data_IF_919236996853
#
_entry.id   IF_919236996853
#
_cell.length_a   1.000
_cell.length_b   1.000
_cell.length_c   1.000
_cell.angle_alpha   90.00
_cell.angle_beta   90.00
_cell.angle_gamma   90.00
#
_symmetry.space_group_name_H-M   'P 1'
#
loop_
_entity.id
_entity.type
_entity.pdbx_description
1 polymer ?
#
# COMPACT_ATOMS: atom_id res chain seq x y z
N UNK A 1 14.18 36.50 -5.57
CA UNK A 1 14.96 36.05 -4.98
C UNK A 1 14.14 34.62 -4.25
N UNK A 2 14.28 33.22 -4.83
CA UNK A 2 13.63 32.16 -5.03
C UNK A 2 14.36 31.50 -3.93
N UNK A 3 13.86 31.55 -2.73
CA UNK A 3 14.14 30.87 -1.43
C UNK A 3 13.61 29.69 -1.49
N UNK A 4 14.23 28.12 -1.65
CA UNK A 4 14.10 27.25 -1.39
C UNK A 4 13.70 26.86 -0.33
N UNK A 5 12.17 26.40 -0.12
CA UNK A 5 11.58 25.85 1.23
C UNK A 5 12.09 24.54 1.27
N UNK A 6 13.26 24.31 1.89
CA UNK A 6 13.35 23.47 2.62
C UNK A 6 12.50 22.41 3.39
N UNK A 7 12.16 21.59 3.13
CA UNK A 7 10.96 20.22 3.81
C UNK A 7 11.72 20.48 5.21
N UNK A 8 11.33 20.74 5.87
CA UNK A 8 10.95 20.94 7.49
C UNK A 8 11.82 19.37 7.39
N UNK A 9 12.65 18.66 7.89
CA UNK A 9 13.12 17.57 8.09
C UNK A 9 13.01 17.54 9.65
N UNK A 10 12.42 17.19 10.24
CA UNK A 10 12.06 17.36 12.07
C UNK A 10 13.18 16.90 12.67
N UNK A 11 14.04 17.78 13.86
CA UNK A 11 15.65 17.97 14.33
C UNK A 11 15.11 16.15 15.06
N UNK A 12 16.11 15.14 14.39
CA UNK A 12 16.18 13.85 14.78
C UNK A 12 16.06 12.91 13.70
N UNK A 13 14.94 13.03 12.42
CA UNK A 13 14.95 12.33 11.51
C UNK A 13 15.89 12.61 10.00
N UNK A 14 16.76 11.99 9.61
CA UNK A 14 17.37 12.40 8.58
C UNK A 14 16.49 12.16 7.10
N UNK A 15 16.49 13.03 6.62
CA UNK A 15 15.50 12.80 5.05
C UNK A 15 16.57 12.46 4.43
N UNK A 16 16.26 10.82 4.46
CA UNK A 16 17.35 9.96 3.23
C UNK A 16 17.33 10.18 2.16
N UNK A 17 16.05 10.75 1.65
CA UNK A 17 16.55 11.08 -0.08
C UNK A 17 15.82 11.92 -0.51
N UNK A 18 16.17 13.07 -1.31
CA UNK A 18 15.30 14.29 -1.91
C UNK A 18 15.17 14.07 -3.30
N UNK A 19 13.99 14.66 -3.73
CA UNK A 19 14.46 15.05 -5.61
C UNK A 19 14.76 16.22 -5.37
N UNK A 20 15.54 16.69 -6.71
CA UNK A 20 16.72 17.91 -6.44
C UNK A 20 16.72 18.01 -7.97
N UNK A 21 15.72 19.43 -8.40
CA UNK A 21 16.26 19.54 -10.15
C UNK A 21 17.16 20.31 -10.19
N UNK A 22 17.45 19.56 -11.25
CA UNK A 22 19.15 20.32 -12.13
C UNK A 22 20.17 19.79 -11.09
N UNK A 23 19.83 18.74 -9.60
CA UNK A 23 20.74 18.30 -9.07
C UNK A 23 21.58 19.55 -8.44
N UNK A 24 21.15 20.40 -8.45
CA UNK A 24 21.74 21.80 -7.49
C UNK A 24 21.98 21.97 -5.96
N UNK A 25 22.04 20.78 -5.25
CA UNK A 25 21.45 20.16 -4.03
C UNK A 25 23.28 19.66 -4.19
N UNK A 26 23.72 18.10 -5.00
CA UNK A 26 24.64 17.52 -4.84
C UNK A 26 26.02 18.89 -4.32
N UNK A 27 26.47 17.48 -3.54
CA UNK A 27 27.72 18.28 -2.97
C UNK A 27 27.28 19.16 -1.64
N UNK A 28 26.56 19.34 -1.76
CA UNK A 28 26.09 20.62 -0.38
C UNK A 28 25.98 19.72 1.36
N UNK A 29 26.33 20.22 2.11
CA UNK A 29 25.96 19.93 3.56
C UNK A 29 24.27 19.74 3.91
N UNK A 30 24.22 18.26 4.45
CA UNK A 30 22.50 17.50 4.71
C UNK A 30 23.03 17.57 6.20
N UNK A 31 23.83 17.10 6.70
CA UNK A 31 24.45 16.81 8.14
C UNK A 31 25.82 16.91 8.53
N UNK A 32 25.95 16.70 9.90
CA UNK A 32 27.43 16.65 10.28
C UNK A 32 28.23 15.51 9.99
N UNK A 33 28.84 15.94 8.91
CA UNK A 33 30.23 14.96 7.94
C UNK A 33 29.22 14.35 6.92
N UNK A 34 28.01 15.48 6.43
CA UNK A 34 27.03 14.18 5.31
C UNK A 34 26.89 15.44 4.52
N UNK A 35 27.25 14.90 2.76
CA UNK A 35 26.61 15.75 2.14
C UNK A 35 25.44 15.36 0.98
N UNK A 36 25.03 15.61 0.35
CA UNK A 36 24.07 15.50 -0.74
C UNK A 36 25.08 14.36 -1.68
N UNK A 37 24.55 13.46 -1.98
CA UNK A 37 24.86 12.69 -2.94
C UNK A 37 24.00 11.92 -4.14
N UNK A 38 24.09 12.81 -5.47
CA UNK A 38 23.32 11.46 -6.59
C UNK A 38 22.89 10.29 -6.53
N UNK A 39 21.94 9.51 -6.35
CA UNK A 39 21.77 8.59 -6.13
C UNK A 39 21.11 7.97 -7.81
N UNK A 40 20.42 8.87 -7.60
CA UNK A 40 20.02 8.56 -9.84
C UNK A 40 19.54 9.84 -10.08
N UNK A 41 19.64 9.67 -11.73
CA UNK A 41 19.14 10.83 -12.60
C UNK A 41 18.10 10.28 -13.57
N UNK A 42 17.01 11.10 -13.58
CA UNK A 42 16.05 11.35 -14.61
C UNK A 42 16.05 12.39 -15.33
N UNK A 43 16.08 12.47 -16.87
CA UNK A 43 16.07 12.83 -17.62
C UNK A 43 14.53 12.53 -18.41
N UNK A 44 14.10 13.68 -17.98
CA UNK A 44 12.42 13.71 -18.77
C UNK A 44 12.57 14.47 -20.24
N UNK A 45 12.67 13.81 -21.56
CA UNK A 45 12.38 14.29 -22.68
C UNK A 45 10.90 14.84 -23.01
N UNK A 46 10.65 15.73 -22.56
CA UNK A 46 9.30 16.64 -23.00
C UNK A 46 10.26 17.05 -24.15
N UNK A 47 9.34 17.62 -25.55
CA UNK A 47 9.76 17.84 -26.58
C UNK A 47 9.77 19.49 -26.35
N UNK A 48 10.17 19.88 -25.42
CA UNK A 48 10.44 21.57 -24.96
C UNK A 48 11.25 21.88 -24.70
N UNK A 49 11.81 20.80 -23.31
CA UNK A 49 12.77 20.98 -22.73
C UNK A 49 13.42 20.08 -21.71
N UNK A 50 14.60 19.14 -22.06
CA UNK A 50 14.64 18.25 -20.57
C UNK A 50 14.97 18.73 -19.77
N UNK A 51 14.04 17.81 -18.76
CA UNK A 51 14.32 18.32 -17.31
C UNK A 51 15.00 16.91 -16.48
N UNK A 52 16.46 17.48 -16.12
CA UNK A 52 16.68 16.46 -15.29
C UNK A 52 16.50 16.76 -13.52
N UNK A 53 16.15 15.97 -13.22
CA UNK A 53 15.55 15.31 -11.75
C UNK A 53 16.82 14.07 -11.13
N UNK A 54 17.34 14.88 -10.38
CA UNK A 54 18.31 13.79 -9.57
C UNK A 54 17.98 13.70 -8.37
N UNK A 55 17.26 12.19 -8.00
CA UNK A 55 17.34 11.39 -6.25
C UNK A 55 18.55 11.73 -5.81
N UNK A 56 18.43 12.71 -5.17
CA UNK A 56 19.77 12.30 -4.02
C UNK A 56 19.60 12.29 -2.80
N UNK A 57 20.70 11.57 -2.19
CA UNK A 57 20.70 10.67 -0.51
C UNK A 57 21.59 11.67 -0.01
N UNK A 58 21.21 11.83 1.27
CA UNK A 58 22.17 12.53 2.34
C UNK A 58 22.70 11.48 2.64
N UNK A 59 24.28 11.40 2.15
CA UNK A 59 25.42 10.53 2.68
C UNK A 59 26.81 11.05 3.59
N UNK A 60 27.43 9.81 3.89
CA UNK A 60 28.77 10.43 4.58
C UNK A 60 29.68 11.26 3.28
N UNK A 61 30.10 12.27 3.83
CA UNK A 61 30.96 13.36 3.27
C UNK A 61 32.60 12.69 2.37
N UNK A 62 32.90 11.87 2.71
CA UNK A 62 33.99 10.62 2.94
C UNK A 62 34.21 9.40 3.16
N UNK A 63 34.80 8.16 2.86
CA UNK A 63 34.59 7.04 2.92
C UNK A 63 35.77 6.86 4.21
N UNK A 64 36.08 7.81 5.41
CA UNK A 64 36.62 7.94 6.59
C UNK A 64 35.40 8.00 7.49
N UNK A 65 33.87 8.02 6.70
CA UNK A 65 33.41 7.79 8.45
C UNK A 65 32.59 6.87 7.52
N UNK A 66 31.62 6.16 9.01
CA UNK A 66 30.41 5.36 8.90
C UNK A 66 28.96 5.76 9.41
N UNK A 67 28.30 5.40 8.44
CA UNK A 67 26.55 6.10 8.70
C UNK A 67 26.28 4.83 9.72
N UNK A 68 25.92 5.37 11.45
CA UNK A 68 25.68 4.57 12.39
C UNK A 68 24.59 5.82 12.95
N UNK A 69 23.29 4.94 13.39
CA UNK A 69 22.06 6.06 13.40
C UNK A 69 21.73 7.18 12.93
N UNK A 70 21.82 7.39 11.93
CA UNK A 70 21.55 8.24 11.23
C UNK A 70 22.76 9.44 11.09
N UNK A 71 23.81 9.02 11.97
CA UNK A 71 24.77 10.24 11.80
C UNK A 71 25.98 9.47 11.25
N UNK A 72 26.96 10.00 10.76
CA UNK A 72 28.36 9.96 10.22
C UNK A 72 29.55 10.16 11.06
N UNK A 73 30.06 9.19 11.43
CA UNK A 73 31.04 8.68 13.02
C UNK A 73 32.05 8.78 12.07
N UNK A 74 33.60 9.15 12.63
CA UNK A 74 34.55 8.73 11.70
C UNK A 74 35.46 7.58 12.46
N UNK A 75 35.77 6.21 11.31
CA UNK A 75 36.19 4.88 11.43
C UNK A 75 37.75 4.95 12.56
N UNK A 76 36.92 4.49 13.36
CA UNK A 76 38.49 4.42 14.23
C UNK A 76 39.74 3.42 13.86
N UNK A 77 40.81 4.47 13.05
CA UNK A 77 41.48 3.23 12.09
C UNK A 77 42.57 2.37 13.20
N UNK A 78 42.12 1.85 13.94
CA UNK A 78 42.57 0.91 15.02
C UNK A 78 42.74 -0.54 14.65
N UNK A 79 41.71 -0.50 13.14
CA UNK A 79 42.15 -2.16 12.71
C UNK A 79 42.81 -2.07 11.57
N UNK A 80 44.05 -2.06 11.90
CA UNK A 80 44.53 -2.58 10.94
C UNK A 80 45.52 -3.82 10.52
N UNK A 81 45.65 -4.15 9.61
CA UNK A 81 45.84 -5.65 8.93
C UNK A 81 44.89 -6.32 8.44
N UNK A 82 45.12 -6.95 7.47
CA UNK A 82 44.31 -7.99 6.63
C UNK A 82 42.79 -8.03 5.80
N UNK A 83 42.72 -6.70 5.19
CA UNK A 83 42.24 -7.43 3.92
C UNK A 83 42.68 -7.70 2.86
N UNK A 84 43.35 -9.22 2.56
CA UNK A 84 43.42 -9.52 1.83
C UNK A 84 42.51 -9.03 -0.21
N UNK A 85 42.70 -9.15 -1.26
CA UNK A 85 42.19 -8.96 -2.08
C UNK A 85 40.73 -9.68 -2.13
N UNK A 86 39.46 -8.77 -1.67
CA UNK A 86 38.02 -9.43 -1.81
C UNK A 86 38.25 -8.80 -3.20
N UNK A 87 37.26 -9.86 -4.26
CA UNK A 87 36.97 -9.82 -5.34
C UNK A 87 36.36 -8.49 -5.40
N UNK A 88 35.87 -7.56 -6.67
CA UNK A 88 35.30 -6.54 -6.18
C UNK A 88 33.76 -6.98 -6.36
N UNK A 89 32.81 -7.15 -5.17
CA UNK A 89 31.87 -7.73 -5.04
C UNK A 89 30.68 -6.36 -5.64
N UNK A 90 30.91 -6.90 -6.75
CA UNK A 90 29.50 -6.13 -7.46
C UNK A 90 28.37 -5.40 -6.46
N UNK A 91 28.43 -4.41 -6.34
CA UNK A 91 27.15 -4.32 -5.05
C UNK A 91 25.81 -5.11 -5.16
N UNK A 92 25.60 -5.80 -4.36
CA UNK A 92 24.18 -7.06 -4.31
C UNK A 92 23.42 -5.79 -3.86
N UNK A 93 22.56 -5.82 -5.29
CA UNK A 93 21.37 -4.54 -5.23
C UNK A 93 20.51 -5.41 -4.17
N UNK A 94 20.14 -4.65 -3.12
CA UNK A 94 19.25 -5.07 -2.15
C UNK A 94 18.00 -5.38 -2.75
N UNK A 95 18.02 -6.32 -3.78
CA UNK A 95 16.51 -6.93 -4.74
C UNK A 95 15.69 -7.12 -3.51
N UNK A 96 14.12 -6.19 -3.79
CA UNK A 96 13.49 -6.77 -2.89
C UNK A 96 14.10 -6.03 -1.27
N UNK A 97 14.16 -5.16 -1.15
CA UNK A 97 14.67 -4.74 0.18
C UNK A 97 15.69 -5.84 1.03
N UNK A 98 16.12 -6.91 0.71
CA UNK A 98 16.92 -7.52 1.02
C UNK A 98 16.05 -9.05 1.74
N UNK A 99 14.83 -9.02 1.27
CA UNK A 99 13.83 -9.96 1.53
C UNK A 99 13.72 -10.78 0.38
N UNK A 100 13.03 -12.25 0.95
CA UNK A 100 12.58 -12.95 -0.42
C UNK A 100 11.56 -12.10 -1.11
N UNK A 101 11.45 -12.08 -2.33
CA UNK A 101 10.56 -11.53 -3.23
C UNK A 101 9.06 -12.15 -3.03
N UNK A 102 7.86 -11.54 -3.04
CA UNK A 102 7.03 -12.09 -2.96
C UNK A 102 6.11 -12.83 -4.33
N UNK A 103 5.45 -13.27 -4.64
CA UNK A 103 5.23 -13.95 -6.33
C UNK A 103 4.23 -12.31 -6.29
N UNK A 104 4.85 -12.49 -7.86
CA UNK A 104 3.94 -11.50 -8.91
C UNK A 104 4.84 -10.18 -8.18
N UNK A 105 5.73 -9.88 -7.42
CA UNK A 105 6.69 -8.62 -6.82
C UNK A 105 6.77 -8.28 -8.27
N UNK A 106 7.11 -6.86 -8.54
CA UNK A 106 7.82 -6.04 -9.99
C UNK A 106 8.85 -5.19 -9.39
N UNK A 107 9.69 -5.54 -9.89
CA UNK A 107 11.02 -4.72 -9.76
C UNK A 107 11.47 -4.02 -11.06
N UNK A 108 11.92 -2.99 -10.72
CA UNK A 108 12.81 -2.31 -12.02
C UNK A 108 14.45 -2.47 -11.71
N UNK A 109 14.82 -3.28 -12.77
CA UNK A 109 16.52 -3.53 -12.89
C UNK A 109 16.85 -3.50 -14.00
N UNK A 110 18.01 -2.41 -13.61
CA UNK A 110 19.25 -0.92 -14.22
C UNK A 110 20.52 -2.43 -14.51
N UNK A 111 20.06 -2.72 -15.97
CA UNK A 111 21.14 -3.87 -16.75
C UNK A 111 20.28 -5.11 -16.83
N UNK A 112 19.17 -5.15 -16.54
CA UNK A 112 18.71 -6.69 -16.38
C UNK A 112 19.07 -7.77 -16.12
N UNK A 113 20.36 -7.50 -15.29
CA UNK A 113 20.61 -8.82 -14.60
C UNK A 113 20.17 -9.48 -13.86
N UNK A 114 18.59 -9.49 -13.07
CA UNK A 114 18.17 -10.36 -12.69
C UNK A 114 17.35 -10.95 -13.20
N UNK A 115 17.38 -11.34 -14.63
CA UNK A 115 16.66 -11.90 -15.30
C UNK A 115 16.64 -13.07 -15.05
N UNK A 116 16.08 -14.63 -14.60
CA UNK A 116 16.09 -16.18 -14.66
C UNK A 116 16.80 -15.67 -13.38
N UNK A 117 17.06 -15.18 -12.55
CA UNK A 117 17.88 -15.23 -11.20
C UNK A 117 16.71 -15.31 -9.86
N UNK A 118 16.79 -16.36 -9.43
CA UNK A 118 15.47 -16.67 -7.86
C UNK A 118 15.72 -15.35 -7.29
N UNK A 119 14.39 -15.28 -7.25
CA UNK A 119 13.67 -14.49 -6.02
C UNK A 119 12.74 -14.94 -5.08
N UNK A 120 12.69 -16.56 -5.12
CA UNK A 120 12.11 -16.90 -3.82
C UNK A 120 12.41 -18.45 -4.16
N UNK A 121 11.39 -19.21 -3.39
CA UNK A 121 11.60 -20.55 -3.17
C UNK A 121 10.45 -21.17 -4.64
N UNK A 122 11.03 -21.69 -6.16
CA UNK A 122 10.42 -22.14 -7.09
C UNK A 122 10.14 -20.96 -8.13
N UNK A 123 10.69 -19.82 -7.38
CA UNK A 123 10.40 -18.61 -8.40
C UNK A 123 11.22 -18.07 -8.86
N UNK A 124 11.59 -17.39 -9.86
CA UNK A 124 12.58 -16.69 -10.65
C UNK A 124 11.99 -15.28 -11.59
N UNK A 125 12.87 -14.55 -11.42
CA UNK A 125 12.67 -12.78 -12.10
C UNK A 125 12.49 -13.43 -13.78
N UNK A 126 11.29 -13.28 -14.07
CA UNK A 126 10.65 -12.76 -15.55
C UNK A 126 10.99 -11.22 -16.10
N UNK A 127 11.67 -10.79 -17.14
CA UNK A 127 10.87 -9.57 -17.92
C UNK A 127 10.03 -9.46 -18.27
N UNK A 128 8.78 -8.59 -17.44
CA UNK A 128 7.49 -8.41 -18.26
C UNK A 128 7.63 -7.31 -19.72
N UNK A 129 8.56 -6.50 -18.67
CA UNK A 129 8.79 -4.78 -19.60
C UNK A 129 10.71 -4.88 -20.16
N UNK A 130 10.84 -4.84 -21.42
CA UNK A 130 12.14 -4.45 -22.01
C UNK A 130 12.78 -5.32 -22.73
N UNK A 131 14.03 -5.15 -23.12
CA UNK A 131 14.62 -4.18 -22.65
C UNK A 131 14.51 -2.66 -22.72
N UNK A 132 14.09 -1.85 -22.48
CA UNK A 132 13.87 -0.22 -22.41
C UNK A 132 15.34 0.27 -22.70
N UNK A 133 15.59 1.00 -23.53
CA UNK A 133 17.08 1.69 -23.85
C UNK A 133 16.83 3.38 -23.44
N UNK A 134 17.06 3.44 -22.00
CA UNK A 134 16.88 4.77 -21.50
C UNK A 134 18.12 5.46 -22.09
N UNK A 135 18.75 6.26 -22.55
CA UNK A 135 19.46 7.59 -22.94
C UNK A 135 19.72 8.43 -21.87
N UNK A 136 20.76 8.74 -21.01
CA UNK A 136 21.32 10.32 -20.16
C UNK A 136 22.49 10.30 -20.59
N UNK A 137 21.77 11.39 -20.72
CA UNK A 137 23.97 11.99 -21.36
C UNK A 137 24.09 11.28 -22.35
N UNK A 138 25.50 10.87 -22.13
CA UNK A 138 26.34 10.08 -23.30
C UNK A 138 26.38 8.55 -23.33
N UNK A 139 25.43 8.14 -21.95
CA UNK A 139 25.36 6.98 -21.80
C UNK A 139 24.33 6.24 -21.74
N UNK A 140 23.95 5.01 -22.70
CA UNK A 140 23.01 4.43 -22.65
C UNK A 140 22.91 3.29 -21.86
N UNK A 141 21.88 3.37 -20.85
CA UNK A 141 21.57 1.88 -20.21
C UNK A 141 20.40 0.91 -20.26
N UNK A 142 20.04 0.30 -20.19
CA UNK A 142 18.73 -1.03 -20.05
C UNK A 142 18.14 -1.21 -19.20
N UNK A 143 17.23 -1.45 -18.66
CA UNK A 143 16.21 -1.09 -18.07
C UNK A 143 14.95 -2.33 -18.39
N UNK A 144 14.98 -3.36 -17.24
CA UNK A 144 13.67 -4.24 -17.18
C UNK A 144 13.30 -4.34 -16.62
N UNK A 145 11.61 -4.12 -16.53
CA UNK A 145 10.57 -4.31 -15.27
C UNK A 145 10.52 -5.78 -15.73
N UNK A 146 10.57 -6.17 -14.33
CA UNK A 146 10.71 -7.68 -14.04
C UNK A 146 9.63 -8.31 -12.67
N UNK A 147 9.30 -9.25 -12.86
CA UNK A 147 8.11 -9.75 -12.44
C UNK A 147 8.93 -11.29 -11.47
N UNK A 148 8.39 -11.63 -10.05
CA UNK A 148 9.03 -12.58 -9.71
C UNK A 148 7.95 -13.39 -10.08
N UNK A 149 8.02 -14.40 -10.55
CA UNK A 149 7.06 -15.67 -10.93
C UNK A 149 7.88 -16.81 -10.69
N UNK A 150 6.48 -18.37 -11.00
CA UNK A 150 7.66 -19.42 -11.10
C UNK A 150 8.29 -19.54 -11.86
N UNK A 151 9.36 -20.36 -11.47
CA UNK A 151 10.29 -20.67 -12.08
C UNK A 151 9.94 -21.82 -13.65
N UNK A 152 9.41 -22.66 -13.25
CA UNK A 152 8.70 -23.09 -14.32
C UNK A 152 6.95 -23.74 -14.37
N UNK A 153 6.38 -24.26 -15.86
CA UNK A 153 5.22 -24.54 -15.96
C UNK A 153 4.71 -25.47 -14.61
N UNK A 154 5.75 -26.28 -14.54
CA UNK A 154 5.51 -27.59 -13.40
C UNK A 154 4.86 -27.33 -12.15
N UNK A 155 4.86 -25.58 -11.66
CA UNK A 155 4.26 -25.16 -10.58
C UNK A 155 3.10 -24.14 -10.92
N UNK A 156 2.17 -24.19 -9.79
CA UNK A 156 1.57 -23.56 -9.93
C UNK A 156 1.39 -22.38 -8.89
N UNK A 157 0.57 -21.04 -9.39
CA UNK A 157 0.72 -20.24 -7.88
C UNK A 157 -0.94 -20.09 -7.35
N UNK A 158 -0.50 -20.17 -6.17
CA UNK A 158 -1.65 -20.46 -5.14
C UNK A 158 -0.85 -19.50 -3.41
N UNK A 159 -1.95 -18.92 -2.67
CA UNK A 159 -1.62 -18.33 -1.75
C UNK A 159 -0.27 -17.93 -1.62
N UNK A 160 0.13 -16.67 -2.93
CA UNK A 160 1.42 -16.22 -2.75
C UNK A 160 2.96 -16.99 -2.79
N UNK A 161 2.65 -18.27 -3.57
CA UNK A 161 3.65 -19.36 -3.68
C UNK A 161 3.98 -20.26 -4.78
N UNK A 162 4.49 -20.66 -5.19
CA UNK A 162 4.77 -21.24 -6.16
C UNK A 162 4.74 -22.94 -5.60
N UNK A 163 3.46 -23.92 -5.92
CA UNK A 163 3.64 -24.94 -5.42
C UNK A 163 3.30 -25.74 -6.80
N UNK A 164 4.36 -26.94 -6.73
CA UNK A 164 4.44 -27.80 -7.53
C UNK A 164 3.31 -28.91 -7.98
N UNK A 165 2.63 -28.82 -9.29
CA UNK A 165 1.52 -29.47 -9.68
C UNK A 165 1.93 -30.78 -9.06
N UNK A 166 1.87 -31.31 -7.88
CA UNK A 166 1.71 -33.05 -7.96
C UNK A 166 1.60 -33.52 -9.10
N UNK A 167 2.59 -34.05 -8.95
CA UNK A 167 2.31 -35.50 -10.11
C UNK A 167 1.41 -36.32 -9.60
N UNK A 168 1.20 -36.47 -8.55
CA UNK A 168 0.29 -37.03 -8.21
C UNK A 168 -1.54 -36.68 -9.12
N UNK A 169 -1.53 -37.34 -9.95
CA UNK A 169 -3.02 -37.30 -11.22
C UNK A 169 -4.16 -36.28 -10.23
N UNK A 170 -4.31 -34.81 -10.61
CA UNK A 170 -5.26 -34.75 -10.57
C UNK A 170 -5.92 -35.92 -11.28
N UNK A 171 -6.62 -36.64 -10.65
CA UNK A 171 -7.51 -37.68 -11.41
C UNK A 171 -7.88 -37.35 -12.19
N UNK A 172 -7.15 -38.11 -13.58
CA UNK A 172 -7.66 -37.51 -14.60
C UNK A 172 -8.63 -37.67 -14.83
N UNK A 173 -9.45 -36.43 -15.36
CA UNK A 173 -10.80 -35.51 -15.15
C UNK A 173 -11.75 -36.51 -15.92
N UNK A 174 -10.87 -37.61 -16.68
CA UNK A 174 -11.71 -38.50 -17.70
C UNK A 174 -12.43 -39.56 -16.94
N UNK A 175 -12.80 -39.68 -15.62
CA UNK A 175 -13.44 -40.32 -14.57
C UNK A 175 -14.38 -39.59 -13.60
N UNK A 176 -14.60 -38.50 -13.94
CA UNK A 176 -15.78 -37.15 -13.58
C UNK A 176 -17.00 -37.60 -15.19
N UNK A 177 -17.06 -38.59 -15.33
CA UNK A 177 -18.46 -39.31 -15.87
C UNK A 177 -19.86 -38.78 -15.02
N UNK A 178 -19.21 -38.94 -13.32
CA UNK A 178 -20.26 -39.28 -12.88
C UNK A 178 -20.66 -37.46 -12.50
N UNK A 179 -21.97 -36.74 -12.78
CA UNK A 179 -22.33 -35.75 -12.21
C UNK A 179 -21.24 -34.82 -10.92
N UNK A 180 -20.41 -34.05 -11.41
CA UNK A 180 -19.62 -33.12 -10.27
C UNK A 180 -21.03 -32.31 -9.60
N UNK A 181 -21.49 -32.66 -8.81
CA UNK A 181 -22.36 -32.62 -7.56
C UNK A 181 -21.84 -31.09 -6.79
N UNK A 182 -22.44 -29.88 -7.43
CA UNK A 182 -21.63 -28.92 -6.55
C UNK A 182 -21.36 -29.10 -4.69
N UNK A 183 -20.38 -29.23 -4.68
CA UNK A 183 -19.72 -29.72 -3.15
C UNK A 183 -20.76 -28.47 -2.45
N UNK A 184 -21.48 -28.04 -1.92
CA UNK A 184 -21.87 -27.08 -1.41
C UNK A 184 -21.23 -27.51 0.15
N UNK A 185 -21.16 -26.10 0.83
CA UNK A 185 -20.65 -26.44 2.53
C UNK A 185 -22.11 -26.62 3.27
N UNK A 186 -22.03 -27.55 4.38
CA UNK A 186 -22.68 -28.27 5.39
C UNK A 186 -23.65 -26.94 6.03
N UNK A 187 -24.99 -26.35 5.09
CA UNK A 187 -25.52 -25.51 5.15
C UNK A 187 -25.13 -24.18 4.94
N UNK A 188 -25.23 -23.02 5.17
CA UNK A 188 -24.74 -21.80 4.92
C UNK A 188 -23.00 -21.50 5.26
N UNK A 189 -22.47 -22.16 5.77
CA UNK A 189 -20.92 -22.10 6.69
C UNK A 189 -20.49 -22.81 6.48
N UNK A 190 -19.28 -22.54 6.04
CA UNK A 190 -18.24 -23.29 5.04
C UNK A 190 -16.95 -23.29 6.20
N UNK A 191 -16.62 -24.24 6.81
CA UNK A 191 -15.24 -23.91 7.54
C UNK A 191 -13.78 -23.39 6.60
N UNK A 192 -13.01 -22.54 7.58
CA UNK A 192 -12.22 -21.92 7.11
C UNK A 192 -11.02 -22.53 5.93
N UNK A 193 -10.65 -22.18 5.16
CA UNK A 193 -9.84 -22.73 4.09
C UNK A 193 -10.69 -23.72 3.40
N UNK A 194 -11.99 -24.04 3.69
CA UNK A 194 -12.77 -25.11 2.53
C UNK A 194 -13.17 -24.47 1.12
N UNK A 195 -12.89 -25.36 0.20
CA UNK A 195 -13.17 -25.26 -0.95
C UNK A 195 -14.25 -25.38 -2.01
N UNK A 196 -14.93 -24.79 -2.50
CA UNK A 196 -15.89 -25.16 -3.18
C UNK A 196 -15.85 -25.16 -4.38
N UNK A 197 -16.65 -25.48 -5.45
CA UNK A 197 -16.80 -25.25 -6.84
C UNK A 197 -18.66 -24.75 -7.35
N UNK A 198 -18.35 -23.65 -7.66
CA UNK A 198 -19.40 -22.81 -7.79
C UNK A 198 -19.86 -22.22 -9.39
N UNK A 199 -21.28 -22.40 -10.10
CA UNK A 199 -20.92 -21.88 -11.18
C UNK A 199 -22.31 -20.73 -10.93
N UNK A 200 -22.74 -20.31 -11.38
CA UNK A 200 -21.51 -18.98 -11.73
C UNK A 200 -20.84 -18.49 -10.32
N UNK A 201 -20.00 -17.61 -10.51
CA UNK A 201 -18.77 -17.37 -9.38
C UNK A 201 -19.17 -16.68 -8.86
N UNK A 202 -20.86 -16.41 -8.40
CA UNK A 202 -21.62 -15.68 -7.70
C UNK A 202 -21.77 -15.39 -5.92
N UNK A 203 -20.44 -16.36 -5.55
CA UNK A 203 -20.12 -16.43 -3.96
C UNK A 203 -18.98 -16.12 -3.54
N UNK A 204 -18.66 -14.91 -4.72
CA UNK A 204 -17.25 -14.33 -4.43
C UNK A 204 -17.62 -12.84 -3.95
N UNK A 205 -16.94 -12.36 -2.43
CA UNK A 205 -17.04 -11.71 -1.71
C UNK A 205 -18.37 -11.74 -0.35
N UNK A 206 -19.26 -12.95 -0.63
CA UNK A 206 -20.29 -13.62 -0.12
C UNK A 206 -19.52 -14.32 1.42
N UNK A 207 -20.14 -13.86 2.39
CA UNK A 207 -19.75 -14.24 3.79
C UNK A 207 -20.37 -15.73 3.71
N UNK A 208 -19.45 -16.64 4.14
CA UNK A 208 -18.79 -17.71 4.07
C UNK A 208 -18.87 -18.37 6.23
N UNK A 209 -18.99 -17.23 6.62
CA UNK A 209 -19.04 -17.56 8.21
C UNK A 209 -18.40 -16.95 8.71
N UNK A 210 -18.16 -16.73 10.50
CA UNK A 210 -17.57 -16.15 11.21
C UNK A 210 -16.21 -14.57 10.76
N UNK A 211 -16.31 -13.54 10.10
CA UNK A 211 -15.18 -13.11 9.89
C UNK A 211 -14.55 -13.78 8.56
N UNK A 212 -15.47 -14.52 7.90
CA UNK A 212 -14.92 -15.39 6.48
C UNK A 212 -15.76 -14.95 5.40
N UNK A 213 -14.98 -14.79 4.19
CA UNK A 213 -15.36 -14.55 2.91
C UNK A 213 -15.13 -15.54 1.64
N UNK A 214 -16.15 -15.54 0.72
CA UNK A 214 -15.35 -16.21 -0.25
C UNK A 214 -14.87 -15.86 -0.92
N UNK A 215 -13.15 -16.35 -1.47
CA UNK A 215 -12.34 -15.73 -1.88
C UNK A 215 -11.94 -16.56 -3.29
N UNK A 216 -11.93 -16.02 -4.49
CA UNK A 216 -11.62 -16.50 -5.68
C UNK A 216 -10.65 -16.81 -6.19
N UNK A 217 -9.66 -18.56 -5.67
CA UNK A 217 -8.96 -19.01 -6.32
C UNK A 217 -8.62 -19.37 -7.31
N UNK A 218 -8.72 -19.67 -8.50
CA UNK A 218 -9.09 -20.18 -9.93
C UNK A 218 -10.61 -20.23 -10.61
N UNK A 219 -10.62 -20.37 -12.03
CA UNK A 219 -11.67 -20.78 -12.49
C UNK A 219 -10.93 -21.30 -13.91
N UNK A 220 -11.93 -22.23 -14.19
CA UNK A 220 -11.77 -23.32 -15.36
C UNK A 220 -12.79 -23.06 -16.35
N UNK A 221 -13.06 -23.52 -17.48
CA UNK A 221 -13.84 -23.69 -18.90
C UNK A 221 -14.12 -25.70 -18.56
N UNK A 222 -15.56 -25.49 -18.07
CA UNK A 222 -16.01 -26.77 -18.71
C UNK A 222 -16.31 -27.46 -20.29
N UNK A 223 -16.25 -28.32 -20.87
CA UNK A 223 -16.26 -28.44 -22.06
C UNK A 223 -17.41 -27.56 -23.32
N UNK A 224 -18.34 -28.12 -22.44
CA UNK A 224 -19.27 -26.83 -23.16
C UNK A 224 -19.35 -25.14 -22.64
N UNK A 225 -18.31 -24.71 -22.50
CA UNK A 225 -18.44 -23.83 -21.95
C UNK A 225 -18.78 -22.68 -20.74
N UNK A 226 -19.22 -23.41 -19.95
CA UNK A 226 -19.55 -22.89 -18.86
C UNK A 226 -18.46 -22.98 -17.83
N UNK A 227 -18.14 -21.54 -17.14
CA UNK A 227 -16.99 -21.23 -16.21
C UNK A 227 -17.62 -21.96 -15.11
N UNK A 228 -16.38 -22.54 -14.54
CA UNK A 228 -16.56 -23.22 -13.19
C UNK A 228 -15.27 -22.11 -12.53
N UNK A 229 -16.12 -22.01 -10.90
CA UNK A 229 -14.56 -21.29 -9.84
C UNK A 229 -14.55 -21.66 -9.13
N UNK A 230 -13.81 -22.09 -8.53
CA UNK A 230 -12.80 -22.50 -7.18
C UNK A 230 -12.99 -21.15 -6.48
N UNK A 231 -13.85 -21.71 -5.37
CA UNK A 231 -13.90 -20.52 -4.29
C UNK A 231 -13.34 -21.13 -3.29
N UNK A 232 -13.03 -20.70 -2.13
CA UNK A 232 -12.42 -20.75 -0.48
C UNK A 232 -12.89 -19.85 0.21
N UNK A 233 -13.21 -20.37 1.47
CA UNK A 233 -13.39 -19.38 2.19
C UNK A 233 -12.45 -19.08 3.28
N UNK A 234 -12.19 -17.93 3.11
CA UNK A 234 -11.18 -17.26 3.73
C UNK A 234 -11.15 -15.76 4.60
N UNK A 235 -10.42 -15.51 5.49
CA UNK A 235 -10.70 -14.33 6.55
C UNK A 235 -11.07 -12.99 5.77
N UNK A 236 -11.76 -12.63 6.18
CA UNK A 236 -12.42 -11.18 5.46
C UNK A 236 -11.42 -10.11 5.08
N UNK A 237 -10.63 -10.15 6.25
CA UNK A 237 -9.40 -8.99 5.94
C UNK A 237 -7.84 -9.50 7.01
N UNK A 238 -7.10 -8.61 6.33
CA UNK A 238 -5.64 -9.41 6.57
C UNK A 238 -5.71 -8.95 8.52
N UNK A 239 -6.69 -7.56 8.92
CA UNK A 239 -6.63 -8.37 10.34
C UNK A 239 -7.37 -8.99 11.42
N UNK A 240 -7.84 -9.87 10.97
CA UNK A 240 -7.90 -11.53 10.93
C UNK A 240 -6.98 -12.34 11.09
N UNK A 241 -6.58 -13.10 12.02
CA UNK A 241 -5.40 -13.90 11.94
C UNK A 241 -6.20 -15.34 12.12
N UNK A 242 -5.82 -16.44 11.06
CA UNK A 242 -6.83 -17.78 11.50
C UNK A 242 -5.90 -18.04 12.56
N UNK A 243 -6.75 -18.80 13.59
CA UNK A 243 -6.48 -19.62 14.67
C UNK A 243 -7.66 -20.92 14.96
N UNK A 244 -7.30 -21.62 15.37
CA UNK A 244 -8.15 -22.95 15.18
C UNK A 244 -9.78 -22.99 14.59
N UNK A 245 -9.21 -22.72 13.58
CA UNK A 245 -10.25 -22.97 12.26
C UNK A 245 -11.29 -21.65 12.24
N UNK A 246 -10.88 -20.47 12.62
CA UNK A 246 -11.42 -19.20 13.03
C UNK A 246 -10.47 -18.12 12.58
N UNK A 247 -11.85 -16.83 11.99
CA UNK A 247 -10.53 -15.83 11.94
C UNK A 247 -11.19 -15.35 12.75
N UNK A 248 -10.39 -14.57 13.90
CA UNK A 248 -9.98 -14.07 14.86
C UNK A 248 -9.53 -12.68 14.81
N UNK A 249 -10.24 -11.64 15.07
CA UNK A 249 -9.19 -10.33 15.90
C UNK A 249 -8.16 -10.49 16.59
N UNK A 250 -6.87 -10.02 16.35
CA UNK A 250 -5.76 -10.36 17.54
C UNK A 250 -6.02 -9.41 18.77
N UNK A 251 -5.82 -10.27 19.85
CA UNK A 251 -6.65 -9.37 21.10
C UNK A 251 -5.62 -8.06 21.09
N UNK A 252 -6.14 -6.64 20.57
CA UNK A 252 -4.76 -5.32 21.01
C UNK A 252 -4.69 -5.40 22.74
N UNK A 253 -3.51 -6.15 23.03
CA UNK A 253 -2.61 -6.00 23.88
C UNK A 253 -1.76 -7.18 24.70
N UNK A 254 -1.31 -7.98 23.62
CA UNK A 254 -0.38 -8.76 24.26
C UNK A 254 0.29 -9.57 22.84
N UNK A 255 1.46 -8.50 22.29
CA UNK A 255 2.54 -9.22 21.85
C UNK A 255 2.83 -10.77 22.14
N UNK A 256 1.81 -11.86 21.24
CA UNK A 256 2.34 -13.02 20.79
C UNK A 256 3.53 -12.94 19.64
N UNK A 257 4.40 -13.64 19.87
CA UNK A 257 5.42 -13.79 19.29
C UNK A 257 4.37 -14.74 18.28
N UNK A 258 4.97 -14.37 16.80
CA UNK A 258 4.59 -15.45 16.01
C UNK A 258 5.44 -16.93 16.34
N UNK A 259 4.26 -17.86 15.65
CA UNK A 259 4.91 -19.27 15.87
C UNK A 259 5.72 -19.65 14.49
N UNK A 260 6.92 -19.38 14.88
CA UNK A 260 7.90 -19.21 13.96
C UNK A 260 8.79 -20.80 14.40
N UNK A 261 8.31 -22.11 14.17
CA UNK A 261 9.24 -22.96 14.55
C UNK A 261 10.19 -22.75 15.42
N UNK A 262 10.41 -23.40 16.67
CA UNK A 262 10.88 -24.12 17.58
C UNK A 262 10.82 -25.66 17.86
N UNK A 263 11.88 -26.26 16.55
CA UNK A 263 12.46 -27.63 16.87
C UNK A 263 13.76 -27.72 17.55
N UNK A 264 14.34 -28.37 18.87
CA UNK A 264 15.17 -29.11 18.74
C UNK A 264 15.82 -27.97 19.92
N UNK A 265 16.84 -28.07 20.88
CA UNK A 265 16.61 -29.13 21.93
C UNK A 265 17.36 -28.31 23.28
N UNK A 266 16.75 -29.14 24.72
CA UNK A 266 17.35 -29.30 25.45
C UNK A 266 18.86 -28.59 26.01
N UNK A 267 18.45 -28.06 27.71
CA UNK A 267 19.64 -28.09 29.38
C UNK A 267 20.17 -26.30 28.99
N UNK A 268 19.96 -26.63 30.03
CA UNK A 268 20.65 -26.16 31.50
C UNK A 268 20.74 -24.59 31.69
N UNK A 269 20.34 -24.34 32.83
CA UNK A 269 20.25 -23.41 34.34
C UNK A 269 20.39 -22.08 33.82
N UNK A 270 20.18 -21.21 34.83
CA UNK A 270 19.50 -20.74 35.74
C UNK A 270 19.59 -19.61 36.60
N UNK A 271 18.82 -18.79 36.91
CA UNK A 271 19.09 -17.65 37.81
C UNK A 271 19.10 -15.88 37.31
N UNK A 272 17.89 -15.41 37.54
CA UNK A 272 17.00 -14.73 38.52
C UNK A 272 18.17 -13.44 38.85
N UNK A 273 17.84 -11.95 39.11
CA UNK A 273 16.42 -11.27 39.27
C UNK A 273 16.64 -9.80 39.32
N UNK A 274 15.66 -8.98 38.80
CA UNK A 274 15.77 -7.62 37.92
C UNK A 274 15.90 -6.15 39.40
N UNK A 275 15.97 -5.61 39.60
CA UNK A 275 15.42 -4.46 40.50
C UNK A 275 15.16 -2.69 39.76
N UNK A 276 14.40 -1.94 40.06
CA UNK A 276 14.15 -0.93 40.25
C UNK A 276 14.04 0.27 40.32
N UNK A 277 14.23 1.84 39.99
CA UNK A 277 13.86 2.83 39.96
C UNK A 277 15.13 3.78 40.93
N UNK A 278 15.54 5.06 40.98
CA UNK A 278 14.43 6.42 40.89
C UNK A 278 15.10 7.55 40.32
N UNK A 279 15.07 8.35 39.47
CA UNK A 279 13.80 9.40 39.81
C UNK A 279 14.77 10.44 40.38
N UNK A 280 14.45 11.98 39.32
CA UNK A 280 15.13 12.97 40.00
C UNK A 280 15.15 13.88 38.81
N UNK A 281 14.55 14.83 38.32
CA UNK A 281 13.83 16.77 38.35
C UNK A 281 15.24 17.55 38.00
N UNK A 282 15.24 18.60 37.92
CA UNK A 282 14.27 19.44 37.44
C UNK A 282 14.80 20.29 36.38
N UNK A 283 14.04 21.87 35.90
CA UNK A 283 14.03 23.01 35.09
C UNK A 283 13.83 23.33 34.15
N UNK A 284 12.63 24.28 34.71
CA UNK A 284 11.46 25.42 33.59
C UNK A 284 12.35 26.60 32.99
N UNK A 285 11.74 26.79 31.97
CA UNK A 285 11.20 28.20 31.12
C UNK A 285 11.12 28.26 30.00
N UNK A 286 9.89 28.04 29.42
CA UNK A 286 8.68 28.84 29.04
C UNK A 286 9.54 30.93 28.43
N UNK A 287 8.67 30.68 27.05
CA UNK A 287 8.14 31.76 26.75
C UNK A 287 7.38 32.32 24.97
N UNK A 288 6.48 31.80 24.96
CA UNK A 288 5.33 32.73 24.18
C UNK A 288 5.80 32.73 22.78
N UNK A 289 5.00 32.94 21.55
CA UNK A 289 4.73 33.18 20.36
C UNK A 289 3.79 34.15 20.11
N UNK A 290 4.22 35.28 19.60
CA UNK A 290 3.59 36.54 18.77
C UNK A 290 3.21 36.38 17.24
N UNK A 291 1.70 36.08 17.20
CA UNK A 291 1.32 36.18 15.78
C UNK A 291 1.64 37.44 15.07
N UNK A 292 1.38 37.40 13.64
CA UNK A 292 0.95 38.34 12.93
C UNK A 292 1.20 38.11 11.58
N UNK A 293 -0.36 38.47 11.17
CA UNK A 293 -1.32 37.97 9.57
C UNK A 293 -1.05 39.24 8.66
N UNK A 294 -0.57 39.23 7.27
CA UNK A 294 -0.67 40.06 6.59
C UNK A 294 -1.11 39.10 5.87
N UNK A 295 -2.51 39.21 4.39
CA UNK A 295 -3.18 38.65 3.36
C UNK A 295 -2.07 39.98 2.32
N UNK A 296 -1.86 39.21 1.30
CA UNK A 296 -1.55 39.22 -0.14
C UNK A 296 -1.99 38.38 -1.11
N UNK A 297 -3.02 38.53 -2.21
CA UNK A 297 -3.86 38.15 -3.13
C UNK A 297 -2.21 37.85 -4.38
N UNK A 298 -2.69 36.65 -5.14
CA UNK A 298 -2.51 36.51 -6.59
C UNK A 298 -1.29 35.59 -7.39
N UNK A 299 -1.61 34.72 -7.41
CA UNK A 299 -1.40 34.16 -8.96
C UNK A 299 -1.14 32.74 -8.75
N UNK A 300 -2.10 31.91 -9.94
CA UNK A 300 -2.08 30.96 -9.74
C UNK A 300 -0.77 30.26 -10.76
N UNK A 301 -0.28 29.18 -10.41
CA UNK A 301 0.75 28.57 -11.43
C UNK A 301 1.18 27.33 -10.32
N UNK A 302 0.67 26.19 -11.56
CA UNK A 302 1.30 24.68 -10.39
C UNK A 302 2.36 25.03 -10.63
N UNK A 303 3.19 24.49 -9.45
CA UNK A 303 4.39 23.73 -8.90
C UNK A 303 3.86 22.51 -8.67
N UNK A 304 4.47 21.35 -9.36
CA UNK A 304 3.53 19.75 -8.86
C UNK A 304 5.21 19.38 -7.85
N UNK A 305 4.94 19.28 -6.46
CA UNK A 305 5.51 18.47 -5.34
C UNK A 305 5.62 17.30 -5.08
N UNK A 306 6.57 16.27 -5.39
CA UNK A 306 6.15 14.91 -4.57
C UNK A 306 6.06 14.61 -3.27
N UNK A 307 4.91 15.58 -2.42
CA UNK A 307 4.52 14.80 -1.06
C UNK A 307 4.12 13.79 -0.92
N UNK A 308 4.90 12.76 -0.17
CA UNK A 308 4.38 11.54 0.93
C UNK A 308 2.96 12.09 1.98
N UNK A 309 1.64 12.34 1.36
CA UNK A 309 1.10 12.71 1.75
C UNK A 309 0.66 11.94 2.63
N UNK A 310 0.91 11.79 4.48
CA UNK A 310 0.20 10.63 4.68
C UNK A 310 -0.81 11.88 5.65
N UNK A 311 -2.51 11.56 5.17
CA UNK A 311 -3.45 12.12 6.41
C UNK A 311 -4.08 13.81 5.98
N UNK A 312 -3.51 13.86 4.62
CA UNK A 312 -4.33 15.26 3.73
C UNK A 312 -4.47 14.57 2.57
N UNK A 313 -5.43 15.33 1.98
CA UNK A 313 -5.92 15.24 0.39
C UNK A 313 -4.61 15.38 -0.51
N UNK A 314 -4.05 13.91 -1.08
CA UNK A 314 -2.98 14.77 -2.33
C UNK A 314 -3.40 14.90 -3.27
N UNK A 315 -2.51 16.30 -3.78
CA UNK A 315 -2.72 16.61 -4.85
C UNK A 315 -2.76 15.38 -6.08
N UNK A 316 -3.45 15.67 -7.50
CA UNK A 316 -2.84 14.76 -8.35
C UNK A 316 -1.62 14.28 -8.34
N UNK A 317 -1.08 13.43 -8.28
CA UNK A 317 -0.35 12.65 -8.83
C UNK A 317 0.19 12.13 -10.16
N UNK A 318 1.27 12.31 -10.81
CA UNK A 318 1.12 11.44 -11.74
C UNK A 318 2.10 10.00 -11.36
N UNK A 319 1.77 9.27 -11.92
CA UNK A 319 2.05 7.60 -11.37
C UNK A 319 2.26 6.65 -12.70
N UNK A 320 3.53 6.54 -13.13
CA UNK A 320 3.96 6.01 -14.00
C UNK A 320 3.68 4.36 -13.82
N UNK A 321 3.05 3.75 -15.15
CA UNK A 321 2.38 2.39 -15.06
C UNK A 321 1.10 2.05 -13.91
N UNK A 322 0.90 3.16 -13.66
CA UNK A 322 -0.45 2.76 -12.65
C UNK A 322 -0.18 2.47 -11.48
N UNK A 323 1.11 1.70 -11.22
CA UNK A 323 1.68 1.09 -9.93
C UNK A 323 0.45 1.36 -8.74
N UNK A 324 0.64 2.40 -7.93
CA UNK A 324 -0.51 2.87 -7.22
C UNK A 324 -1.62 2.96 -6.80
N UNK A 325 -2.45 2.03 -8.00
CA UNK A 325 -4.25 2.15 -8.38
C UNK A 325 -4.44 1.29 -7.21
N UNK A 326 -5.37 1.94 -6.44
CA UNK A 326 -5.92 0.61 -5.11
C UNK A 326 -5.20 0.70 -3.71
N UNK A 327 -3.31 1.47 -3.90
CA UNK A 327 -3.20 1.16 -2.77
C UNK A 327 -3.52 2.30 -1.61
N UNK A 328 -3.21 1.92 -0.10
CA UNK A 328 -3.88 2.73 0.55
C UNK A 328 -3.08 4.14 0.91
N UNK A 329 -3.34 4.67 0.76
CA UNK A 329 -2.87 6.31 1.16
C UNK A 329 -2.99 7.64 2.12
N UNK A 330 -4.84 6.39 2.95
CA UNK A 330 -4.76 6.99 4.17
C UNK A 330 -5.65 6.36 4.96
N UNK A 331 -6.59 7.10 6.10
CA UNK A 331 -7.82 6.22 6.35
C UNK A 331 -8.70 6.57 6.11
N UNK A 332 -9.40 4.95 5.50
CA UNK A 332 -10.21 4.95 4.51
C UNK A 332 -10.20 5.95 3.36
N UNK A 333 -8.54 5.70 2.63
CA UNK A 333 -8.46 6.43 1.00
C UNK A 333 -7.75 5.60 0.45
N UNK A 334 -8.17 5.48 -0.79
CA UNK A 334 -6.89 4.82 -1.96
C UNK A 334 -6.77 5.46 -2.70
N UNK A 335 -5.60 5.53 -3.66
CA UNK A 335 -5.02 5.60 -4.65
C UNK A 335 -5.91 5.42 -5.82
N UNK A 336 -7.05 6.31 -6.51
CA UNK A 336 -7.79 6.40 -7.53
C UNK A 336 -7.23 6.84 -8.80
N UNK A 337 -7.14 5.87 -10.01
CA UNK A 337 -6.88 6.77 -11.38
C UNK A 337 -8.09 7.85 -11.56
N UNK A 338 -7.64 9.09 -11.71
CA UNK A 338 -8.56 9.80 -12.60
C UNK A 338 -8.58 9.97 -13.68
N UNK A 339 -7.36 10.29 -14.81
CA UNK A 339 -6.57 10.26 -15.79
C UNK A 339 -6.09 8.89 -16.28
N UNK A 340 -5.93 9.27 -17.80
CA UNK A 340 -4.94 7.60 -18.20
C UNK A 340 -4.45 8.50 -19.40
N UNK A 341 -3.00 8.89 -19.60
CA UNK A 341 -2.01 9.40 -20.47
C UNK A 341 -1.65 8.30 -21.19
N UNK A 342 -2.47 7.69 -22.09
CA UNK A 342 -2.27 6.71 -23.29
C UNK A 342 -0.85 7.69 -24.19
N UNK A 343 -0.04 7.30 -24.78
CA UNK A 343 0.97 7.71 -25.44
C UNK A 343 0.91 7.09 -26.13
N UNK A 344 0.98 7.48 -28.13
CA UNK A 344 1.13 6.61 -29.28
C UNK A 344 2.32 5.74 -28.98
N UNK A 345 3.96 6.58 -29.22
CA UNK A 345 4.65 5.72 -29.13
C UNK A 345 5.23 5.03 -27.68
N UNK A 346 4.84 3.41 -27.84
CA UNK A 346 5.30 2.43 -26.83
C UNK A 346 6.00 2.98 -25.80
N UNK A 347 5.32 4.36 -24.88
CA UNK A 347 5.41 5.31 -24.02
C UNK A 347 5.06 4.68 -22.49
N UNK A 348 5.15 4.74 -21.40
CA UNK A 348 4.73 4.22 -20.19
C UNK A 348 3.30 4.54 -20.24
N UNK A 349 1.95 3.72 -19.56
CA UNK A 349 0.99 4.85 -19.61
C UNK A 349 0.84 5.56 -18.14
N UNK A 350 0.94 6.95 -17.62
CA UNK A 350 1.05 7.56 -16.83
C UNK A 350 -0.56 8.09 -16.91
N UNK A 351 -0.79 7.36 -15.05
CA UNK A 351 -1.94 7.53 -14.54
C UNK A 351 -1.88 9.17 -13.73
N UNK A 352 -2.55 10.03 -13.93
CA UNK A 352 -3.06 10.98 -12.65
C UNK A 352 -3.71 10.44 -11.66
N UNK A 353 -3.16 10.15 -10.51
CA UNK A 353 -4.34 9.36 -9.51
C UNK A 353 -4.42 10.43 -8.25
N UNK A 354 -5.43 10.09 -7.70
CA UNK A 354 -5.45 10.84 -6.71
C UNK A 354 -5.91 10.12 -5.41
N UNK A 355 -5.66 10.22 -4.27
CA UNK A 355 -6.03 9.90 -3.00
C UNK A 355 -7.14 10.30 -2.74
N UNK A 356 -7.99 9.06 -2.75
CA UNK A 356 -9.97 9.19 -2.57
C UNK A 356 -10.36 8.86 -1.40
N UNK A 357 -11.40 8.32 -0.68
CA UNK A 357 -12.38 7.73 -0.12
C UNK A 357 -12.56 6.65 -0.64
N UNK A 358 -11.77 5.38 0.03
CA UNK A 358 -12.14 4.15 -0.10
C UNK A 358 -13.55 3.61 -1.19
N UNK A 359 -14.83 4.34 -0.23
CA UNK A 359 -16.40 4.41 -1.00
C UNK A 359 -17.33 6.11 -0.51
N UNK A 360 -18.40 5.64 -0.82
CA UNK A 360 -19.21 6.58 -0.80
C UNK A 360 -20.18 6.49 0.42
N UNK A 361 -19.54 5.54 1.49
CA UNK A 361 -19.85 5.89 2.90
C UNK A 361 -18.83 6.29 3.36
N UNK A 362 -18.14 7.02 3.11
CA UNK A 362 -17.24 8.31 3.48
C UNK A 362 -17.11 9.47 2.45
N UNK A 363 -17.56 10.74 3.80
CA UNK A 363 -16.61 11.90 3.30
C UNK A 363 -15.97 12.91 3.41
N UNK A 364 -14.69 13.06 2.52
CA UNK A 364 -13.56 13.82 2.83
C UNK A 364 -14.33 15.05 3.36
N UNK A 365 -13.38 15.27 4.61
CA UNK A 365 -13.51 16.60 5.11
C UNK A 365 -11.75 16.72 5.76
N UNK A 366 -11.50 18.37 5.46
CA UNK A 366 -10.07 18.29 5.83
C UNK A 366 -9.41 17.27 5.19
N UNK A 367 -8.98 16.74 4.73
CA UNK A 367 -8.12 15.77 3.93
C UNK A 367 -8.24 14.34 4.46
N UNK A 368 -9.47 14.01 5.38
CA UNK A 368 -9.54 13.13 6.00
C UNK A 368 -11.24 12.10 5.19
N UNK A 369 -11.63 10.91 4.78
CA UNK A 369 -12.05 10.10 5.06
C UNK A 369 -13.27 10.10 6.40
N UNK A 370 -14.10 10.66 6.41
CA UNK A 370 -15.04 10.22 7.86
C UNK A 370 -16.52 9.75 7.38
N UNK A 371 -16.56 8.70 7.98
CA UNK A 371 -18.20 8.09 7.56
C UNK A 371 -19.25 8.84 7.62
N UNK A 372 -20.15 8.13 6.85
CA UNK A 372 -21.24 9.05 6.84
C UNK A 372 -22.21 8.46 7.98
N UNK A 373 -22.66 9.38 9.14
CA UNK A 373 -24.07 8.91 9.70
C UNK A 373 -25.16 8.85 8.56
N UNK A 374 -25.37 7.59 8.58
CA UNK A 374 -26.40 7.40 7.32
C UNK A 374 -27.40 8.27 8.15
N UNK A 375 -28.17 9.38 7.91
CA UNK A 375 -29.26 9.63 8.43
C UNK A 375 -30.13 8.94 7.95
N UNK A 376 -31.00 8.39 9.27
CA UNK A 376 -31.61 6.88 9.12
C UNK A 376 -32.70 7.89 8.41
N UNK A 377 -32.98 8.26 7.17
CA UNK A 377 -33.81 8.44 6.64
C UNK A 377 -34.63 7.59 6.81
N UNK A 378 -35.84 7.09 8.06
CA UNK A 378 -36.59 6.47 7.91
C UNK A 378 -37.46 6.64 6.69
N UNK A 379 -37.78 5.60 6.13
CA UNK A 379 -38.39 5.71 4.68
C UNK A 379 -39.74 5.89 5.54
N UNK A 380 -40.37 6.37 5.72
CA UNK A 380 -41.99 6.38 6.37
C UNK A 380 -42.95 5.36 5.98
N UNK A 381 -42.69 4.26 6.92
CA UNK A 381 -43.25 3.26 6.52
C UNK A 381 -44.80 3.37 6.11
N UNK A 382 -44.99 2.45 5.44
CA UNK A 382 -46.34 2.50 4.86
C UNK A 382 -47.85 2.86 6.16
N UNK A 383 -47.41 1.75 7.37
CA UNK A 383 -47.95 2.27 8.72
C UNK A 383 -47.55 3.61 9.44
N UNK A 384 -46.50 4.16 8.95
CA UNK A 384 -46.30 5.77 9.84
C UNK A 384 -46.89 6.54 8.62
N UNK A 385 -47.40 6.27 7.19
CA UNK A 385 -48.36 7.32 6.22
C UNK A 385 -49.81 7.05 6.81
N UNK A 386 -50.16 5.87 7.03
CA UNK A 386 -51.50 4.92 7.75
C UNK A 386 -51.79 5.88 9.08
N UNK A 387 -50.14 6.28 9.69
CA UNK A 387 -50.91 6.56 11.53
C UNK A 387 -51.04 8.33 11.27
N UNK A 388 -50.27 8.84 10.56
CA UNK A 388 -50.25 10.22 10.01
C UNK A 388 -51.50 10.63 9.35
N UNK A 389 -52.09 10.12 8.43
CA UNK A 389 -53.14 10.31 7.45
C UNK A 389 -54.57 9.65 8.69
N UNK A 390 -54.63 8.82 9.53
CA UNK A 390 -55.59 8.95 10.82
C UNK A 390 -55.63 10.07 11.57
N UNK A 391 -54.18 11.03 11.74
CA UNK A 391 -54.31 11.78 12.67
C UNK A 391 -54.34 13.36 12.26
N UNK A 392 -54.09 13.16 11.06
CA UNK A 392 -54.95 13.99 9.84
C UNK A 392 -56.56 14.44 10.22
N UNK A 393 -56.96 12.93 10.23
CA UNK A 393 -58.47 13.30 10.15
C UNK A 393 -58.84 13.87 11.40
N UNK A 394 -58.39 13.22 12.41
CA UNK A 394 -58.83 13.09 13.79
C UNK A 394 -58.46 15.02 14.15
N UNK A 395 -57.18 15.95 13.43
CA UNK A 395 -57.28 16.99 13.60
C UNK A 395 -58.16 18.06 13.30
N UNK A 396 -58.48 17.24 12.19
CA UNK A 396 -59.36 18.28 11.01
C UNK A 396 -61.01 18.66 11.88
N UNK A 397 -60.99 17.83 12.81
CA UNK A 397 -62.51 18.12 13.22
C UNK A 397 -62.53 18.95 14.72
N UNK A 398 -61.33 19.80 15.06
CA UNK A 398 -61.11 20.61 15.96
C UNK A 398 -60.73 22.09 15.62
N UNK A 399 -60.11 22.40 14.35
CA UNK A 399 -60.21 23.43 13.36
C UNK A 399 -61.76 24.02 13.42
N UNK A 400 -62.17 24.51 14.08
CA UNK A 400 -62.99 25.40 14.55
C UNK A 400 -62.78 26.60 13.03
N UNK A 401 -63.33 26.56 12.14
CA UNK A 401 -63.24 27.59 11.31
C UNK A 401 -63.26 29.08 11.62
N UNK A 402 -61.97 30.12 11.62
CA UNK A 402 -61.94 31.06 12.12
C UNK A 402 -62.96 31.94 11.84
N UNK A 403 -63.90 32.25 12.58
CA UNK A 403 -64.72 33.08 12.43
C UNK A 403 -64.69 34.48 11.70
N UNK A 404 -65.10 34.53 10.27
CA UNK A 404 -65.06 35.81 9.50
C UNK A 404 -65.91 36.95 10.55
N UNK A 405 -65.45 38.08 10.10
CA UNK A 405 -65.29 38.88 10.98
C UNK A 405 -65.03 39.67 12.21
N UNK A 406 -64.08 40.25 12.28
CA UNK A 406 -63.74 41.81 12.75
C UNK A 406 -63.26 42.13 11.48
N UNK A 407 -63.32 43.59 10.81
CA UNK A 407 -63.35 44.42 10.43
C UNK A 407 -62.63 45.47 11.34
N UNK A 408 -61.30 45.66 11.88
CA UNK A 408 -61.19 46.60 12.78
C UNK A 408 -60.22 48.34 11.59
N UNK A 409 -61.29 48.96 11.22
CA UNK A 409 -61.08 50.07 10.89
C UNK A 409 -59.83 50.74 11.87
N UNK A 410 -58.84 50.70 11.29
CA UNK A 410 -57.66 52.41 11.24
C UNK A 410 -56.80 52.46 10.61
#
# INVERSE_FOLDING_TARGET
>A
MIIPTALLCYAGQSCAQIYDRLCMQTGRKCGHNMAYRTVDRLEYTDDVSPELICIQECACISEQYEKRDGQCIEKNNNSTRNKAELPIEVPTLKVCSGRICRLDEIITDTLCLLTDQKCGPNMVFKTTVGPLRMKVGISSYQMCIQQCTCDSNEYTKMGGQCIKKSSAPMRNETEFGGEILPKHCTGRVCALDEEIFNVPCSLTGEICGTNMIFNNIGKFLKKNGTEVCIQKCTCMSEEYVKANGQCILPAEGNEIASPSLIQQSAEGNESVIPISTQQSTEGNESLTPTSTQQSAEGNESLSETPANCVGLSCGKIRDPFCMRTGWKCGDNMLYTTVERLVYIDDSPEICIQQCKCVSEEYIEKDGQCIKQERKVTRKATTRDRHWYAKYRKNMSSYLVPPSPDKKIKD
#
